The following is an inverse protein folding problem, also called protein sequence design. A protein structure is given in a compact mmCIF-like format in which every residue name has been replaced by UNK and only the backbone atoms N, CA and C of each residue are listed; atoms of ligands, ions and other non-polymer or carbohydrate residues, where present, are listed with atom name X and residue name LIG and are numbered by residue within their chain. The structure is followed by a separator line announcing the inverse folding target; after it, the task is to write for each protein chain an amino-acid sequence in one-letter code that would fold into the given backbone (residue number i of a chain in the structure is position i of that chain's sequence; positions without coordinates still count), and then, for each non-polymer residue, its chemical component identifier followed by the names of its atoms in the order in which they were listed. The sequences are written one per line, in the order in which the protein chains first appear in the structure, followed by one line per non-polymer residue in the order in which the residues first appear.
data_IF_919320433727
#
_entry.id   IF_919320433727
#
_cell.length_a   1.000
_cell.length_b   1.000
_cell.length_c   1.000
_cell.angle_alpha   90.00
_cell.angle_beta   90.00
_cell.angle_gamma   90.00
#
_symmetry.space_group_name_H-M   'P 1'
#
loop_
_entity.id
_entity.type
_entity.pdbx_description
1 polymer ?
#
# COMPACT_ATOMS: atom_id res chain seq x y z
N UNK A 1 -22.16 30.95 31.39
CA UNK A 1 -21.59 29.87 31.92
C UNK A 1 -22.59 28.49 32.05
N UNK A 2 -21.99 27.87 30.52
CA UNK A 2 -22.59 26.18 29.69
C UNK A 2 -22.21 26.01 28.39
N UNK A 3 -21.30 26.51 27.57
CA UNK A 3 -21.37 25.53 26.60
C UNK A 3 -19.73 25.21 25.91
N UNK A 4 -19.12 24.28 27.08
CA UNK A 4 -17.63 24.00 27.08
C UNK A 4 -17.38 22.83 27.59
N UNK A 5 -18.28 21.63 27.65
CA UNK A 5 -17.90 20.13 28.11
C UNK A 5 -18.81 18.85 27.07
N UNK A 6 -18.16 18.81 25.94
CA UNK A 6 -18.74 18.08 24.85
C UNK A 6 -17.67 17.93 23.86
N UNK A 7 -16.35 18.00 24.18
CA UNK A 7 -15.16 17.36 23.39
C UNK A 7 -14.62 16.78 23.72
N UNK A 8 -14.54 16.02 24.90
CA UNK A 8 -14.43 14.79 25.21
C UNK A 8 -14.03 13.49 23.76
N UNK A 9 -12.79 13.74 23.39
CA UNK A 9 -12.84 13.48 22.01
C UNK A 9 -12.22 11.98 22.04
N UNK A 10 -13.38 10.81 21.72
CA UNK A 10 -13.40 9.61 21.94
C UNK A 10 -12.14 9.46 21.04
N UNK A 11 -10.92 8.96 21.50
CA UNK A 11 -9.78 8.30 21.09
C UNK A 11 -9.82 6.99 20.03
N UNK A 12 -10.63 6.18 21.14
CA UNK A 12 -10.61 4.59 20.59
C UNK A 12 -11.67 4.35 19.61
N UNK A 13 -13.07 5.59 19.76
CA UNK A 13 -13.49 5.19 18.09
C UNK A 13 -13.57 5.69 17.23
N UNK A 14 -12.60 6.95 16.90
CA UNK A 14 -12.13 7.14 15.64
C UNK A 14 -11.22 6.26 15.53
N UNK A 15 -10.13 5.53 15.72
CA UNK A 15 -9.12 4.74 15.27
C UNK A 15 -9.64 3.53 14.53
N UNK A 16 -11.00 3.18 15.66
CA UNK A 16 -11.76 1.37 14.85
C UNK A 16 -11.85 2.15 13.68
N UNK A 17 -12.56 3.28 13.54
CA UNK A 17 -13.90 3.58 12.19
C UNK A 17 -12.72 4.28 11.22
N UNK A 18 -11.41 4.46 11.07
CA UNK A 18 -10.53 4.55 10.09
C UNK A 18 -9.63 3.14 9.56
N UNK A 19 -9.58 2.19 10.37
CA UNK A 19 -9.38 0.69 10.80
C UNK A 19 -10.46 0.02 9.88
N UNK A 20 -11.49 0.47 10.17
CA UNK A 20 -12.46 -0.46 9.21
C UNK A 20 -12.60 -0.07 7.88
N UNK A 21 -12.35 1.36 7.75
CA UNK A 21 -13.03 2.21 6.47
C UNK A 21 -11.16 1.87 5.54
N UNK A 22 -10.01 1.37 6.17
CA UNK A 22 -8.70 1.07 5.40
C UNK A 22 -9.05 -0.47 5.16
N UNK A 23 -9.73 -1.38 5.34
CA UNK A 23 -10.02 -2.49 5.39
C UNK A 23 -11.32 -2.57 4.17
N UNK A 24 -12.20 -1.73 4.35
CA UNK A 24 -12.76 -1.67 2.86
C UNK A 24 -12.32 -1.46 1.49
N UNK A 25 -11.51 -0.12 1.76
CA UNK A 25 -10.70 0.69 0.61
C UNK A 25 -9.46 -0.75 0.41
N UNK A 26 -9.10 -1.38 1.16
CA UNK A 26 -8.40 -2.35 0.81
C UNK A 26 -9.00 -3.72 0.01
N UNK A 27 -10.31 -3.78 0.42
CA UNK A 27 -10.68 -5.13 -0.07
C UNK A 27 -11.29 -4.25 -1.36
N UNK A 28 -12.05 -3.48 -1.45
CA UNK A 28 -12.59 -2.76 -2.50
C UNK A 28 -11.61 -2.75 -3.54
N UNK A 29 -9.99 -2.48 -3.19
CA UNK A 29 -9.08 -2.30 -4.47
C UNK A 29 -8.52 -3.89 -4.90
N UNK A 30 -8.57 -4.81 -4.39
CA UNK A 30 -7.90 -6.00 -4.23
C UNK A 30 -9.42 -6.40 -5.33
N UNK A 31 -10.17 -6.23 -5.15
CA UNK A 31 -11.80 -6.79 -5.53
C UNK A 31 -11.44 -5.87 -7.61
N UNK A 32 -11.22 -4.81 -7.27
CA UNK A 32 -10.92 -4.07 -8.70
C UNK A 32 -9.96 -4.73 -9.25
N UNK A 33 -8.26 -4.94 -8.82
CA UNK A 33 -6.82 -5.29 -9.43
C UNK A 33 -7.59 -7.02 -10.16
N UNK A 34 -8.81 -8.03 -9.52
CA UNK A 34 -9.29 -9.13 -10.31
C UNK A 34 -9.60 -8.63 -11.54
N UNK A 35 -10.58 -7.54 -11.67
CA UNK A 35 -11.08 -7.36 -13.29
C UNK A 35 -10.06 -7.14 -14.00
N UNK A 36 -9.09 -6.20 -14.20
CA UNK A 36 -8.12 -6.28 -15.46
C UNK A 36 -7.31 -7.80 -15.36
N UNK A 37 -7.17 -8.33 -14.47
CA UNK A 37 -6.36 -9.62 -14.27
C UNK A 37 -7.22 -10.77 -15.03
N UNK A 38 -8.06 -10.95 -14.20
CA UNK A 38 -9.21 -12.26 -14.97
C UNK A 38 -10.03 -11.61 -16.15
N UNK A 39 -10.54 -10.29 -16.41
CA UNK A 39 -11.22 -10.32 -17.42
C UNK A 39 -11.59 -10.08 -18.78
N UNK A 40 -9.84 -9.79 -19.45
CA UNK A 40 -9.74 -10.21 -20.28
C UNK A 40 -10.10 -11.74 -20.90
N UNK A 41 -9.35 -12.84 -20.00
CA UNK A 41 -9.63 -13.95 -19.89
C UNK A 41 -10.99 -15.00 -20.02
N UNK A 42 -11.68 -14.53 -19.29
CA UNK A 42 -13.16 -14.53 -19.01
C UNK A 42 -14.48 -13.80 -19.56
N UNK A 43 -14.39 -12.53 -20.08
CA UNK A 43 -15.32 -11.75 -20.33
C UNK A 43 -15.33 -11.09 -21.97
N UNK A 44 -14.33 -10.36 -22.24
CA UNK A 44 -13.89 -9.26 -23.38
C UNK A 44 -12.69 -9.64 -24.60
N UNK A 45 -12.04 -10.66 -23.96
CA UNK A 45 -11.27 -10.98 -24.48
C UNK A 45 -9.97 -9.84 -24.81
N UNK A 46 -9.03 -9.70 -25.91
CA UNK A 46 -8.15 -9.09 -26.60
C UNK A 46 -8.71 -7.28 -26.59
N UNK A 47 -9.90 -7.55 -26.19
CA UNK A 47 -10.40 -5.65 -26.09
C UNK A 47 -9.36 -4.34 -25.98
N UNK A 48 -8.46 -4.04 -26.05
CA UNK A 48 -7.74 -2.97 -25.58
C UNK A 48 -8.20 -1.78 -24.97
N UNK A 49 -9.65 -1.66 -25.39
CA UNK A 49 -10.21 -0.45 -24.90
C UNK A 49 -10.88 -0.34 -23.37
N UNK A 50 -11.51 -1.91 -23.46
CA UNK A 50 -11.95 -2.15 -22.09
C UNK A 50 -11.16 -2.43 -21.68
N UNK A 51 -10.29 -3.65 -21.69
CA UNK A 51 -9.19 -3.64 -20.69
C UNK A 51 -7.97 -1.81 -19.71
N UNK A 52 -7.87 -0.89 -20.87
CA UNK A 52 -7.67 0.18 -19.99
C UNK A 52 -8.21 0.74 -19.61
N UNK A 53 -9.55 0.86 -19.69
CA UNK A 53 -10.34 1.59 -18.95
C UNK A 53 -10.76 0.64 -17.58
N UNK A 54 -10.45 -0.79 -17.85
CA UNK A 54 -10.36 -1.26 -16.11
C UNK A 54 -9.36 -0.88 -15.37
N UNK A 55 -8.40 -0.95 -16.17
CA UNK A 55 -7.05 -0.79 -15.65
C UNK A 55 -6.77 0.77 -14.41
N UNK A 56 -7.93 1.42 -15.70
CA UNK A 56 -7.95 3.14 -15.19
C UNK A 56 -8.95 3.46 -13.86
N UNK A 57 -9.90 2.63 -13.70
CA UNK A 57 -10.73 2.07 -12.26
C UNK A 57 -9.97 1.41 -11.48
N UNK A 58 -9.40 0.56 -11.90
CA UNK A 58 -8.44 0.43 -10.80
C UNK A 58 -7.17 0.82 -10.13
N UNK A 59 -6.83 2.06 -10.66
CA UNK A 59 -6.04 2.82 -10.39
C UNK A 59 -7.06 3.87 -9.78
N UNK A 60 -8.05 4.35 -10.39
CA UNK A 60 -8.80 5.62 -9.44
C UNK A 60 -8.96 5.03 -8.14
N UNK A 61 -9.61 3.47 -7.83
CA UNK A 61 -9.85 3.05 -6.93
C UNK A 61 -8.57 2.93 -5.46
N UNK A 62 -7.40 2.61 -5.93
CA UNK A 62 -5.83 2.41 -5.74
C UNK A 62 -5.91 3.84 -5.12
N UNK A 63 -5.91 4.47 -5.37
CA UNK A 63 -5.49 6.14 -4.98
C UNK A 63 -6.56 6.56 -3.29
N UNK A 64 -8.07 6.12 -3.78
CA UNK A 64 -8.69 5.82 -2.58
C UNK A 64 -8.55 5.42 -1.58
N UNK A 65 -7.72 3.86 -1.76
CA UNK A 65 -7.36 3.33 -0.65
C UNK A 65 -6.02 3.88 0.25
N UNK A 66 -5.18 4.58 -1.34
CA UNK A 66 -3.73 5.07 -0.80
C UNK A 66 -4.14 6.39 0.41
N UNK A 67 -5.63 7.15 0.13
CA UNK A 67 -5.81 8.20 1.14
C UNK A 67 -6.08 7.18 2.26
N UNK A 68 -6.88 6.46 2.38
CA UNK A 68 -7.65 5.69 2.90
C UNK A 68 -6.49 5.15 4.41
N UNK A 69 -5.33 4.44 3.48
CA UNK A 69 -4.24 4.42 4.67
C UNK A 69 -3.65 5.60 5.25
N UNK A 70 -3.30 6.78 4.36
CA UNK A 70 -2.23 7.98 4.86
C UNK A 70 -2.95 8.37 5.75
N UNK A 71 -4.95 8.44 5.96
CA UNK A 71 -5.35 8.55 7.39
C UNK A 71 -5.51 7.71 8.24
N UNK A 72 -5.35 6.42 8.47
CA UNK A 72 -5.51 5.64 9.59
C UNK A 72 -3.72 5.95 9.77
N UNK A 73 -2.67 5.92 9.21
CA UNK A 73 -1.56 6.50 9.88
C UNK A 73 -1.74 7.94 10.52
N UNK A 74 -2.24 8.60 10.26
CA UNK A 74 -2.15 9.62 11.14
C UNK A 74 -3.45 9.70 12.06
N UNK A 75 -3.89 8.47 12.21
CA UNK A 75 -4.90 8.51 13.34
C UNK A 75 -4.20 7.54 14.76
N UNK A 76 -3.36 7.17 14.40
CA UNK A 76 -1.97 6.17 15.16
C UNK A 76 -1.48 7.15 16.50
N UNK A 77 -0.81 6.69 17.54
CA UNK A 77 -0.36 7.79 18.45
C UNK A 77 1.35 8.06 17.71
N UNK A 78 1.82 9.25 18.18
CA UNK A 78 2.70 9.80 17.66
C UNK A 78 4.34 8.70 17.30
N UNK A 79 4.24 7.58 18.41
CA UNK A 79 5.69 6.65 18.58
C UNK A 79 5.29 5.96 17.24
N UNK A 80 3.95 5.37 16.98
CA UNK A 80 3.50 4.75 16.37
C UNK A 80 3.48 5.31 14.48
N UNK A 81 3.50 6.22 14.46
CA UNK A 81 2.96 6.78 13.39
C UNK A 81 4.67 7.15 13.06
N UNK A 82 5.82 8.04 13.55
CA UNK A 82 7.50 7.33 13.30
C UNK A 82 7.82 6.38 13.00
N UNK A 83 7.60 5.31 13.81
CA UNK A 83 7.64 3.69 13.46
C UNK A 83 7.96 3.65 12.03
N UNK A 84 6.12 3.69 11.47
CA UNK A 84 5.61 3.31 10.27
C UNK A 84 5.89 3.99 9.04
N UNK A 85 6.00 5.58 9.90
CA UNK A 85 7.09 6.26 8.28
C UNK A 85 8.69 6.58 8.63
N UNK A 86 9.26 5.81 9.27
CA UNK A 86 10.61 5.27 9.10
C UNK A 86 10.70 4.31 8.60
N UNK A 87 10.02 3.24 8.79
CA UNK A 87 9.61 1.91 7.79
C UNK A 87 9.53 1.90 6.37
N UNK A 88 8.39 3.04 6.08
CA UNK A 88 7.93 3.46 4.97
C UNK A 88 9.38 3.91 4.00
N UNK A 89 9.82 5.06 4.59
CA UNK A 89 10.99 5.59 3.82
C UNK A 89 12.53 4.39 3.84
N UNK A 90 12.80 3.72 4.49
CA UNK A 90 13.21 2.69 3.96
C UNK A 90 13.29 1.65 3.20
N UNK A 91 11.65 1.10 3.36
CA UNK A 91 11.01 0.26 2.17
C UNK A 91 10.88 1.11 1.14
N UNK A 92 10.86 2.44 0.75
CA UNK A 92 10.99 3.22 -0.50
C UNK A 92 12.09 3.16 -1.00
N UNK A 93 13.18 3.13 -0.25
CA UNK A 93 14.69 3.44 -0.79
C UNK A 93 15.48 2.30 -1.04
N UNK A 94 15.00 0.82 -0.13
CA UNK A 94 15.07 -0.23 -0.78
C UNK A 94 14.36 -0.55 -2.23
N UNK A 95 13.26 -0.02 -2.04
CA UNK A 95 12.14 -0.67 -3.55
C UNK A 95 13.11 0.17 -4.76
N UNK A 96 13.44 1.39 -4.26
CA UNK A 96 14.06 2.25 -5.68
C UNK A 96 15.93 1.77 -5.87
N UNK A 97 16.19 1.29 -5.22
CA UNK A 97 17.98 1.05 -4.78
C UNK A 97 17.89 -0.55 -5.92
N UNK A 98 16.75 -1.51 -5.44
CA UNK A 98 16.98 -2.80 -5.43
C UNK A 98 16.25 -2.59 -7.03
N UNK A 99 15.44 -2.25 -7.36
CA UNK A 99 14.52 -1.59 -8.32
C UNK A 99 15.11 -1.84 -9.51
N UNK A 100 16.46 -0.74 -9.59
CA UNK A 100 17.05 -0.54 -10.39
C UNK A 100 18.06 -1.08 -10.73
N UNK A 101 19.28 -2.11 -9.90
CA UNK A 101 19.60 -2.96 -10.02
C UNK A 101 19.16 -3.95 -10.35
N UNK A 102 17.52 -4.59 -10.02
CA UNK A 102 17.62 -5.22 -10.35
C UNK A 102 16.94 -5.68 -12.63
N UNK A 103 16.83 -4.92 -12.91
CA UNK A 103 16.24 -3.79 -14.05
C UNK A 103 17.89 -3.91 -15.05
N UNK A 104 19.19 -3.47 -14.00
CA UNK A 104 20.28 -3.66 -14.89
C UNK A 104 20.71 -5.37 -14.81
N UNK A 105 20.32 -6.05 -13.77
CA UNK A 105 21.12 -7.24 -14.03
C UNK A 105 20.12 -8.37 -15.16
N UNK A 106 18.32 -7.67 -15.68
CA UNK A 106 17.85 -8.28 -16.87
C UNK A 106 19.06 -7.62 -17.70
N UNK A 107 19.14 -6.25 -17.80
CA UNK A 107 19.13 -5.93 -19.07
C UNK A 107 20.90 -6.29 -19.52
N UNK A 108 21.51 -6.56 -18.82
CA UNK A 108 22.56 -6.90 -18.85
C UNK A 108 23.29 -8.60 -19.14
N UNK A 109 21.63 -9.28 -18.74
CA UNK A 109 21.92 -10.43 -19.06
C UNK A 109 22.93 -11.11 -17.92
N UNK A 110 22.77 -10.77 -16.72
CA UNK A 110 23.84 -11.86 -15.20
C UNK A 110 23.00 -12.33 -14.99
N UNK A 111 21.22 -12.13 -14.92
CA UNK A 111 20.34 -13.45 -14.24
C UNK A 111 19.69 -14.03 -15.71
N UNK A 112 19.04 -15.25 -15.78
CA UNK A 112 18.57 -15.84 -16.00
C UNK A 112 17.30 -15.96 -16.69
N UNK A 113 17.00 -14.75 -15.78
CA UNK A 113 15.39 -14.71 -15.07
C UNK A 113 14.87 -13.31 -15.27
N UNK A 114 13.62 -13.14 -15.70
CA UNK A 114 13.11 -11.41 -15.92
C UNK A 114 12.81 -10.76 -14.76
N UNK A 115 12.84 -9.16 -14.90
CA UNK A 115 12.37 -8.91 -13.74
C UNK A 115 11.31 -8.11 -13.39
N UNK A 116 10.47 -9.45 -13.28
CA UNK A 116 9.38 -9.56 -12.81
C UNK A 116 9.38 -8.22 -11.33
N UNK A 117 7.80 -7.56 -11.66
CA UNK A 117 7.73 -6.58 -10.63
C UNK A 117 7.41 -7.53 -9.40
N UNK A 118 6.68 -8.34 -9.06
CA UNK A 118 6.12 -9.27 -8.39
C UNK A 118 7.54 -9.46 -7.38
N UNK A 119 8.39 -9.86 -7.52
CA UNK A 119 9.58 -10.27 -7.09
C UNK A 119 10.18 -8.79 -5.88
N UNK A 120 10.15 -7.48 -6.64
CA UNK A 120 10.08 -6.06 -6.17
C UNK A 120 9.30 -5.90 -5.35
N UNK A 121 7.97 -6.31 -5.19
CA UNK A 121 6.97 -5.93 -4.38
C UNK A 121 7.28 -6.88 -3.39
N UNK A 122 7.30 -8.10 -3.10
CA UNK A 122 7.94 -8.83 -2.28
C UNK A 122 9.09 -8.13 -1.40
N UNK A 123 10.04 -8.18 -2.26
CA UNK A 123 11.25 -7.74 -1.45
C UNK A 123 10.83 -5.92 -0.64
N UNK A 124 10.36 -5.02 -1.17
CA UNK A 124 9.69 -4.22 -0.31
C UNK A 124 8.75 -4.27 0.90
N UNK A 125 8.02 -5.10 0.58
CA UNK A 125 6.80 -5.73 1.81
C UNK A 125 7.48 -6.41 2.83
N UNK A 126 8.81 -7.03 2.66
CA UNK A 126 9.88 -7.92 3.44
C UNK A 126 10.31 -7.02 4.21
N UNK A 127 10.92 -6.05 3.69
CA UNK A 127 11.45 -4.84 4.40
C UNK A 127 11.01 -4.06 4.87
N UNK A 128 9.91 -3.31 4.36
CA UNK A 128 9.09 -2.89 5.24
C UNK A 128 8.52 -3.45 6.43
N UNK A 129 7.91 -4.80 6.75
CA UNK A 129 7.68 -5.44 7.84
C UNK A 129 8.87 -5.67 8.94
N UNK A 130 10.32 -5.83 8.83
CA UNK A 130 11.36 -6.14 8.78
C UNK A 130 11.87 -5.07 9.43
N UNK A 131 11.56 -3.71 9.20
CA UNK A 131 11.71 -2.83 9.52
C UNK A 131 10.85 -1.88 11.02
N UNK A 132 10.16 -2.00 10.38
CA UNK A 132 8.88 -1.87 11.04
C UNK A 132 8.81 -2.79 12.48
N UNK A 133 9.53 -3.86 12.71
CA UNK A 133 9.55 -4.68 13.56
C UNK A 133 11.13 -4.34 14.78
N UNK A 134 11.90 -4.03 13.86
CA UNK A 134 13.18 -3.19 14.28
C UNK A 134 12.90 -2.34 15.03
N UNK A 135 12.17 -0.89 14.50
CA UNK A 135 11.66 -0.15 14.81
C UNK A 135 11.37 -0.40 16.32
N UNK A 136 9.90 -0.85 16.13
CA UNK A 136 8.75 -1.17 17.38
C UNK A 136 9.85 -1.77 18.13
N UNK A 137 11.28 -2.60 18.57
CA UNK A 137 11.74 -2.83 19.39
C UNK A 137 12.59 -1.78 20.11
N UNK A 138 13.41 -0.65 19.27
CA UNK A 138 14.01 0.48 19.65
C UNK A 138 12.68 1.19 20.47
N UNK A 139 11.80 1.63 20.11
CA UNK A 139 11.32 2.79 20.75
C UNK A 139 10.61 1.90 21.85
N UNK A 140 10.66 0.93 22.55
CA UNK A 140 9.97 0.16 23.79
C UNK A 140 11.53 0.74 24.74
#
# INVERSE_FOLDING_TARGET
MKKQESDAIDWPGQTRDATIRLAKWTILWVLTVAIPAFGPALFWGENHLINSLAILLNVGVGIGMIMASINHLKMQDEMMQKVQLEAMGFSLGVGVVAGIAFTMLDTTNVIPFDAEISYLVMIIAITYLVSVFINLRRYK
#
